data_IF_044907668873
#
_entry.id   IF_044907668873
#
_cell.length_a   1.000
_cell.length_b   1.000
_cell.length_c   1.000
_cell.angle_alpha   90.00
_cell.angle_beta   90.00
_cell.angle_gamma   90.00
#
_symmetry.space_group_name_H-M   'P 1'
#
loop_
_entity.id
_entity.type
_entity.pdbx_description
1 polymer ?
#
# COMPACT_ATOMS: atom_id res chain seq x y z
N UNK A 1 0.00 -41.16 -2.34
CA UNK A 1 -0.94 -41.00 -1.17
C UNK A 1 -0.01 -41.08 0.10
N UNK A 2 0.69 -41.42 0.33
CA UNK A 2 1.85 -41.17 1.80
C UNK A 2 1.83 -39.49 1.35
N UNK A 3 2.44 -39.60 0.98
CA UNK A 3 2.94 -37.98 0.93
C UNK A 3 1.99 -36.73 0.92
N UNK A 4 0.10 -37.13 0.38
CA UNK A 4 -0.45 -36.12 0.53
C UNK A 4 -1.55 -36.80 2.02
N UNK A 5 -1.17 -37.49 2.90
CA UNK A 5 -1.99 -37.89 4.04
C UNK A 5 -0.91 -37.35 4.99
N UNK A 6 0.48 -37.36 4.58
CA UNK A 6 1.82 -36.62 5.46
C UNK A 6 1.48 -35.48 5.92
N UNK A 7 1.13 -34.41 4.36
CA UNK A 7 0.93 -33.18 4.56
C UNK A 7 -0.31 -32.74 5.10
N UNK A 8 -1.48 -33.27 5.34
CA UNK A 8 -2.27 -33.61 6.02
C UNK A 8 -2.55 -33.33 7.43
N UNK A 9 -1.74 -34.57 7.74
CA UNK A 9 -1.24 -34.81 9.35
C UNK A 9 -0.45 -33.51 10.18
N UNK A 10 1.20 -32.78 9.00
CA UNK A 10 1.38 -31.75 9.57
C UNK A 10 0.84 -30.35 9.21
N UNK A 11 -0.42 -30.21 8.35
CA UNK A 11 -1.15 -29.07 8.65
C UNK A 11 -2.44 -29.01 9.88
N UNK A 12 -2.75 -29.97 10.39
CA UNK A 12 -3.36 -30.73 11.55
C UNK A 12 -2.67 -30.07 12.91
N UNK A 13 -1.95 -30.61 12.26
CA UNK A 13 -0.53 -30.43 13.73
C UNK A 13 -0.20 -28.66 13.62
N UNK A 14 -0.25 -28.04 12.49
CA UNK A 14 0.44 -26.71 12.60
C UNK A 14 -1.21 -25.78 13.42
N UNK A 15 -2.01 -25.95 13.16
CA UNK A 15 -3.72 -25.90 13.25
C UNK A 15 -3.53 -25.72 14.72
N UNK A 16 -3.36 -26.91 15.10
CA UNK A 16 -3.39 -27.23 16.84
C UNK A 16 -2.37 -26.09 17.65
N UNK A 17 -1.49 -26.01 16.91
CA UNK A 17 -0.46 -25.68 17.45
C UNK A 17 -0.75 -23.64 17.70
N UNK A 18 -1.30 -23.33 16.30
CA UNK A 18 -1.50 -22.00 16.20
C UNK A 18 -2.89 -21.68 17.36
N UNK A 19 -3.77 -22.53 17.28
CA UNK A 19 -5.10 -22.54 18.08
C UNK A 19 -4.85 -22.44 19.66
N UNK A 20 -3.30 -23.36 20.50
CA UNK A 20 -3.06 -23.33 21.67
C UNK A 20 -2.30 -21.76 22.27
N UNK A 21 -1.24 -21.41 21.26
CA UNK A 21 -0.92 -19.71 20.80
C UNK A 21 -2.30 -18.70 21.46
N UNK A 22 -3.24 -18.73 20.35
CA UNK A 22 -4.60 -18.19 20.59
C UNK A 22 -5.02 -18.35 21.62
N UNK A 23 -5.49 -19.77 22.34
CA UNK A 23 -6.14 -19.50 23.42
C UNK A 23 -5.33 -19.08 25.18
N UNK A 24 -3.89 -18.96 24.58
CA UNK A 24 -2.77 -18.51 25.82
C UNK A 24 -3.19 -17.15 25.58
N UNK A 25 -3.31 -16.83 24.58
CA UNK A 25 -3.57 -15.41 24.31
C UNK A 25 -4.82 -14.99 25.25
N UNK A 26 -5.86 -15.49 24.44
CA UNK A 26 -7.09 -15.49 25.30
C UNK A 26 -7.31 -15.45 26.45
N UNK A 27 -6.73 -16.65 27.24
CA UNK A 27 -6.74 -16.61 29.14
C UNK A 27 -5.48 -15.39 29.51
N UNK A 28 -4.76 -15.08 28.81
CA UNK A 28 -3.80 -13.78 29.05
C UNK A 28 -4.57 -12.98 29.90
N UNK A 29 -5.12 -12.39 28.14
CA UNK A 29 -6.36 -11.23 28.43
C UNK A 29 -6.94 -11.43 29.74
N UNK A 30 -8.11 -11.83 29.68
CA UNK A 30 -8.86 -12.08 30.76
C UNK A 30 -8.16 -12.28 32.24
N UNK A 31 -7.41 -12.61 32.56
CA UNK A 31 -6.35 -12.65 33.89
C UNK A 31 -5.91 -11.29 34.61
N UNK A 32 -6.18 -9.79 33.99
CA UNK A 32 -5.76 -9.02 34.55
C UNK A 32 -5.13 -8.68 35.58
N UNK A 33 -5.27 -9.61 36.65
CA UNK A 33 -4.70 -9.83 38.22
C UNK A 33 -4.16 -10.61 38.69
N UNK A 34 -3.79 -11.78 37.70
CA UNK A 34 -2.35 -12.30 38.31
C UNK A 34 -1.46 -12.61 37.12
N UNK A 35 -0.30 -12.48 37.58
CA UNK A 35 0.98 -12.39 36.77
C UNK A 35 1.24 -13.88 36.11
N UNK A 36 0.60 -14.07 35.38
CA UNK A 36 1.18 -15.25 34.37
C UNK A 36 1.80 -14.44 33.31
N UNK A 37 3.15 -15.22 33.51
CA UNK A 37 4.27 -14.84 33.46
C UNK A 37 4.17 -15.59 32.20
N UNK A 38 4.09 -15.38 31.09
CA UNK A 38 3.95 -16.13 29.43
C UNK A 38 5.06 -17.07 29.85
N UNK A 39 5.56 -18.34 29.81
CA UNK A 39 6.79 -19.10 29.11
C UNK A 39 7.41 -18.63 28.16
N UNK A 40 6.75 -18.06 27.20
CA UNK A 40 7.20 -17.58 26.41
C UNK A 40 6.91 -16.11 26.01
N UNK A 41 7.80 -15.03 25.10
CA UNK A 41 7.58 -13.59 25.27
C UNK A 41 6.75 -13.65 23.99
N UNK A 42 6.49 -12.20 23.46
CA UNK A 42 5.59 -12.51 22.81
C UNK A 42 5.73 -12.80 21.31
N UNK A 43 7.24 -11.86 21.40
CA UNK A 43 8.26 -11.81 20.03
C UNK A 43 8.65 -13.29 19.72
N UNK A 44 9.03 -14.25 20.74
CA UNK A 44 9.08 -15.78 20.70
C UNK A 44 7.88 -16.25 20.08
N UNK A 45 6.82 -15.90 20.41
CA UNK A 45 5.65 -16.57 20.31
C UNK A 45 5.76 -16.60 18.58
N UNK A 46 5.23 -15.34 18.37
CA UNK A 46 5.86 -14.52 17.30
C UNK A 46 6.67 -15.17 15.85
N UNK A 47 7.72 -15.55 16.20
CA UNK A 47 8.86 -16.05 15.45
C UNK A 47 8.79 -17.54 15.02
N UNK A 48 7.55 -18.58 16.37
CA UNK A 48 7.08 -19.50 15.86
C UNK A 48 6.16 -19.70 14.76
N UNK A 49 5.52 -18.52 15.21
CA UNK A 49 4.55 -18.24 14.25
C UNK A 49 4.87 -18.33 12.86
N UNK A 50 5.62 -17.32 12.51
CA UNK A 50 6.75 -17.08 11.06
C UNK A 50 6.97 -17.95 10.62
N UNK A 51 7.61 -18.93 11.72
CA UNK A 51 8.57 -20.49 11.17
C UNK A 51 7.02 -21.05 10.60
N UNK A 52 5.74 -21.36 10.69
CA UNK A 52 4.67 -21.94 10.43
C UNK A 52 4.66 -21.33 8.84
N UNK A 53 4.40 -20.20 8.81
CA UNK A 53 4.31 -19.03 7.61
C UNK A 53 5.20 -19.10 6.64
N UNK A 54 6.58 -19.26 7.25
CA UNK A 54 7.93 -19.47 5.90
C UNK A 54 7.70 -21.14 5.46
N UNK A 55 7.24 -22.09 5.80
CA UNK A 55 7.13 -23.23 5.40
C UNK A 55 5.93 -23.55 4.35
N UNK A 56 4.72 -22.38 4.21
CA UNK A 56 3.45 -22.46 3.40
C UNK A 56 3.87 -22.35 2.27
N UNK A 57 3.95 -23.01 0.88
CA UNK A 57 4.11 -22.76 -0.25
C UNK A 57 4.20 -21.59 -1.29
N UNK A 58 4.97 -21.33 -1.56
CA UNK A 58 5.44 -19.92 -2.10
C UNK A 58 4.18 -19.63 -3.31
N UNK A 59 3.70 -20.78 -3.85
CA UNK A 59 3.04 -20.45 -5.42
C UNK A 59 1.60 -21.20 -5.10
N UNK A 60 0.85 -20.98 -3.73
CA UNK A 60 -0.91 -20.61 -3.85
C UNK A 60 -1.89 -22.37 -4.31
N UNK A 61 -1.43 -23.32 -3.06
CA UNK A 61 -2.58 -24.20 -3.17
C UNK A 61 -3.31 -23.34 -1.79
N UNK A 62 -4.60 -22.93 -1.95
CA UNK A 62 -5.17 -22.18 -0.67
C UNK A 62 -5.34 -23.24 0.71
N UNK A 63 -4.81 -22.72 1.40
CA UNK A 63 -5.00 -23.98 2.88
C UNK A 63 -5.06 -23.32 3.95
N UNK A 64 -5.84 -23.66 5.06
CA UNK A 64 -6.44 -22.95 5.88
C UNK A 64 -5.44 -22.26 7.01
N UNK A 65 -4.27 -22.85 6.92
CA UNK A 65 -2.84 -22.56 7.95
C UNK A 65 -2.83 -21.32 7.61
N UNK A 66 -2.92 -20.63 6.66
CA UNK A 66 -2.28 -19.35 6.49
C UNK A 66 -3.51 -18.76 7.47
N UNK A 67 -4.72 -18.39 7.34
CA UNK A 67 -5.44 -17.83 8.24
C UNK A 67 -5.65 -17.99 9.65
N UNK A 68 -5.09 -19.47 10.24
CA UNK A 68 -4.69 -19.84 11.69
C UNK A 68 -3.54 -19.01 12.03
N UNK A 69 -2.41 -18.71 11.31
CA UNK A 69 -1.14 -17.79 11.61
C UNK A 69 -1.41 -16.34 11.62
N UNK A 70 -2.53 -15.75 11.18
CA UNK A 70 -2.82 -14.51 11.18
C UNK A 70 -4.00 -14.17 12.51
N UNK A 71 -4.85 -15.50 12.80
CA UNK A 71 -5.38 -15.59 14.37
C UNK A 71 -4.47 -15.65 14.65
N UNK A 72 -3.92 -15.79 14.76
CA UNK A 72 -2.54 -16.05 16.34
C UNK A 72 -1.96 -14.74 16.42
N UNK A 73 -1.40 -13.89 14.98
CA UNK A 73 -0.52 -13.04 15.71
C UNK A 73 -1.80 -11.84 15.95
N UNK A 74 -3.30 -11.98 15.20
CA UNK A 74 -4.28 -10.83 15.82
C UNK A 74 -4.48 -11.01 17.19
N UNK A 75 -4.17 -12.10 17.65
CA UNK A 75 -3.93 -11.90 19.10
C UNK A 75 -3.03 -11.79 20.05
N UNK A 76 -1.70 -11.63 19.71
CA UNK A 76 -0.91 -11.38 19.88
C UNK A 76 -0.94 -10.17 20.07
N UNK A 77 -0.94 -9.37 19.07
CA UNK A 77 -1.17 -7.73 18.76
C UNK A 77 -2.38 -6.96 19.94
N UNK A 78 -2.72 -7.95 20.68
CA UNK A 78 -3.56 -7.40 21.64
C UNK A 78 -3.18 -7.28 23.14
N UNK A 79 -1.83 -7.62 23.01
CA UNK A 79 -0.97 -8.14 24.05
C UNK A 79 0.42 -7.03 24.73
N UNK A 80 0.09 -6.19 25.39
CA UNK A 80 1.37 -5.48 25.34
C UNK A 80 2.76 -5.56 26.00
N UNK A 81 3.86 -5.19 25.20
CA UNK A 81 4.11 -4.35 24.65
C UNK A 81 3.64 -4.73 22.89
N UNK A 82 3.39 -3.19 22.21
CA UNK A 82 3.78 -3.33 20.52
C UNK A 82 4.50 -4.63 20.24
N UNK A 83 3.96 -5.19 18.95
CA UNK A 83 5.09 -6.05 18.49
C UNK A 83 6.20 -5.44 18.18
N UNK A 84 7.45 -6.16 18.05
CA UNK A 84 8.81 -5.50 17.38
C UNK A 84 8.61 -5.46 15.89
N UNK A 85 9.11 -3.98 15.00
CA UNK A 85 8.97 -3.43 13.91
C UNK A 85 9.64 -4.58 12.87
N UNK A 86 10.45 -5.37 13.13
CA UNK A 86 11.08 -6.29 12.22
C UNK A 86 10.26 -7.53 11.96
N UNK A 87 9.46 -8.17 13.13
CA UNK A 87 8.81 -9.11 13.41
C UNK A 87 7.42 -8.66 12.41
N UNK A 88 6.50 -7.76 12.70
CA UNK A 88 5.97 -7.05 12.45
C UNK A 88 5.87 -7.07 10.66
N UNK A 89 7.02 -6.80 10.37
CA UNK A 89 7.38 -6.65 9.09
C UNK A 89 7.91 -7.93 8.55
N UNK A 90 7.90 -9.13 9.01
CA UNK A 90 8.12 -10.71 8.45
C UNK A 90 7.03 -11.11 8.55
N UNK A 91 5.54 -10.86 8.87
CA UNK A 91 4.45 -11.56 9.04
C UNK A 91 3.44 -10.38 8.14
N UNK A 92 3.82 -9.34 7.88
CA UNK A 92 3.10 -8.68 6.82
C UNK A 92 3.75 -8.85 5.55
N UNK A 93 4.68 -9.29 5.04
CA UNK A 93 5.29 -9.82 4.07
C UNK A 93 4.22 -10.96 3.47
N UNK A 94 4.97 -11.98 4.39
CA UNK A 94 4.29 -13.30 4.32
C UNK A 94 2.70 -13.69 4.22
N UNK A 95 2.04 -12.60 4.62
CA UNK A 95 0.67 -12.90 5.24
C UNK A 95 0.14 -12.30 3.63
N UNK A 96 0.94 -11.24 3.38
CA UNK A 96 0.48 -10.05 1.97
C UNK A 96 1.01 -11.01 0.74
N UNK A 97 2.16 -11.96 0.70
CA UNK A 97 2.07 -12.85 -0.27
C UNK A 97 1.28 -13.88 -0.50
N UNK A 98 0.72 -14.82 0.83
CA UNK A 98 0.02 -15.64 0.81
C UNK A 98 -1.80 -15.38 0.38
N UNK A 99 -1.96 -13.97 0.81
CA UNK A 99 -2.98 -13.58 0.39
C UNK A 99 -3.29 -13.25 -1.48
N UNK A 100 -2.19 -12.41 -1.52
CA UNK A 100 -2.18 -11.73 -2.73
C UNK A 100 -1.78 -12.27 -4.46
N UNK A 101 -0.91 -13.62 -3.67
CA UNK A 101 -0.78 -14.83 -5.03
C UNK A 101 -1.56 -15.86 -4.94
N UNK A 102 -2.84 -16.08 -4.14
CA UNK A 102 -3.44 -16.95 -3.84
C UNK A 102 -4.17 -17.25 -5.23
N UNK A 103 -3.65 -18.18 -5.61
CA UNK A 103 -4.20 -19.34 -6.94
C UNK A 103 -5.96 -19.74 -6.68
N UNK A 104 -7.09 -18.68 -7.36
CA UNK A 104 -8.75 -18.87 -7.01
C UNK A 104 -8.48 -19.90 -8.33
N UNK A 105 -8.00 -19.57 -9.72
CA UNK A 105 -8.15 -20.23 -10.51
C UNK A 105 -9.98 -20.22 -11.52
N UNK A 106 -10.08 -21.29 -11.95
CA UNK A 106 -11.58 -21.74 -11.95
C UNK A 106 -11.88 -22.33 -10.82
N UNK A 107 -11.75 -22.59 -9.73
CA UNK A 107 -11.04 -23.03 -8.39
C UNK A 107 -12.91 -23.40 -7.78
N UNK A 108 -13.32 -24.32 -7.48
CA UNK A 108 -14.53 -24.42 -6.99
C UNK A 108 -15.11 -23.82 -5.75
N UNK A 109 -16.25 -24.22 -5.25
CA UNK A 109 -16.91 -22.99 -3.95
C UNK A 109 -16.30 -23.00 -2.91
N UNK A 110 -15.14 -23.78 -2.89
CA UNK A 110 -14.57 -24.21 -1.52
C UNK A 110 -13.21 -23.86 -1.52
N UNK A 111 -12.54 -23.33 -2.85
CA UNK A 111 -11.40 -22.55 -2.91
C UNK A 111 -11.72 -20.84 -2.71
N UNK A 112 -12.87 -20.17 -3.40
CA UNK A 112 -13.40 -19.01 -3.41
C UNK A 112 -13.55 -18.94 -1.89
N UNK A 113 -14.31 -19.38 -0.95
CA UNK A 113 -15.07 -19.61 0.55
C UNK A 113 -13.47 -19.51 1.11
N UNK A 114 -12.77 -20.17 0.92
CA UNK A 114 -11.38 -20.08 1.88
C UNK A 114 -10.49 -19.13 1.27
N UNK A 115 -10.46 -17.79 0.50
CA UNK A 115 -9.49 -16.93 0.11
C UNK A 115 -10.60 -15.70 0.35
N UNK A 116 -12.04 -15.81 0.64
CA UNK A 116 -12.57 -14.80 1.46
C UNK A 116 -12.63 -14.89 2.78
N UNK A 117 -12.36 -15.69 3.32
CA UNK A 117 -12.15 -15.91 4.88
C UNK A 117 -10.45 -15.38 4.97
N UNK A 118 -9.94 -16.02 4.31
CA UNK A 118 -8.30 -15.51 4.52
C UNK A 118 -7.89 -13.93 4.33
N UNK A 119 -9.38 -13.72 2.73
CA UNK A 119 -8.68 -12.47 2.68
C UNK A 119 -9.39 -11.36 3.83
N UNK A 120 -10.48 -11.72 4.41
CA UNK A 120 -11.08 -10.84 5.77
C UNK A 120 -10.47 -11.12 6.77
N UNK A 121 -9.92 -12.05 7.24
CA UNK A 121 -8.36 -12.41 8.13
C UNK A 121 -7.52 -11.35 7.96
N UNK A 122 -7.14 -11.40 6.78
CA UNK A 122 -5.85 -10.27 6.34
C UNK A 122 -5.98 -8.98 7.20
N UNK A 123 -7.64 -8.65 6.70
CA UNK A 123 -8.05 -7.11 6.57
C UNK A 123 -8.10 -6.78 8.45
N UNK A 124 -8.60 -8.21 9.40
CA UNK A 124 -8.28 -7.69 10.72
C UNK A 124 -6.93 -7.93 11.26
N UNK A 125 -5.98 -8.33 10.71
CA UNK A 125 -4.75 -8.71 11.21
C UNK A 125 -4.20 -6.87 10.83
N UNK A 126 -4.22 -6.01 9.99
CA UNK A 126 -4.08 -5.28 9.86
C UNK A 126 -4.83 -4.17 10.18
N UNK A 127 -5.99 -4.13 10.34
CA UNK A 127 -6.37 -3.17 11.55
C UNK A 127 -6.14 -3.62 12.96
N UNK A 128 -6.00 -4.43 13.74
CA UNK A 128 -5.25 -4.99 14.93
C UNK A 128 -3.92 -4.70 14.89
N UNK A 129 -2.89 -4.71 14.06
CA UNK A 129 -1.64 -3.92 14.11
C UNK A 129 -1.95 -2.45 14.19
N UNK A 130 -2.51 -1.84 13.15
CA UNK A 130 -2.29 0.02 13.34
C UNK A 130 -2.99 0.19 14.84
N UNK A 131 -3.99 -0.37 15.52
CA UNK A 131 -4.64 -0.44 16.50
C UNK A 131 -3.54 -0.22 17.85
N UNK A 132 -2.52 -1.47 17.52
CA UNK A 132 -1.11 -1.31 18.45
C UNK A 132 -0.75 -0.30 19.19
N UNK A 133 -0.16 0.23 17.86
CA UNK A 133 0.08 2.09 17.86
C UNK A 133 -0.38 2.92 16.26
N UNK A 134 -1.78 3.48 17.18
CA UNK A 134 -2.87 4.04 15.81
C UNK A 134 -2.19 5.09 15.18
N UNK A 135 -0.56 5.31 15.02
CA UNK A 135 -0.06 6.79 14.44
C UNK A 135 0.05 6.48 12.80
N UNK A 136 -0.40 7.67 12.32
CA UNK A 136 0.27 8.35 10.86
C UNK A 136 1.42 7.32 10.37
N UNK A 137 2.35 7.19 11.13
CA UNK A 137 4.22 6.72 10.76
C UNK A 137 3.58 5.34 10.69
N UNK A 138 2.85 4.25 11.42
CA UNK A 138 3.07 3.17 11.84
C UNK A 138 1.79 2.85 10.01
N UNK A 139 0.20 3.44 10.16
CA UNK A 139 -0.25 3.35 8.67
C UNK A 139 0.31 3.44 8.12
N UNK A 140 1.75 4.25 7.41
CA UNK A 140 2.31 4.42 6.03
C UNK A 140 3.50 3.45 6.30
N UNK A 141 3.69 2.84 7.43
CA UNK A 141 5.05 1.62 6.94
C UNK A 141 4.03 0.39 6.86
N UNK A 142 2.56 0.14 7.31
CA UNK A 142 1.84 -1.09 7.15
C UNK A 142 1.12 -0.96 5.23
N UNK A 143 1.06 0.44 4.90
CA UNK A 143 1.08 0.66 3.57
C UNK A 143 2.33 0.39 2.73
N UNK A 144 3.43 0.77 3.18
CA UNK A 144 4.59 0.54 2.51
C UNK A 144 4.56 -1.37 1.58
N UNK A 145 4.44 -2.14 2.78
CA UNK A 145 4.55 -3.28 2.72
C UNK A 145 2.98 -3.78 1.60
N UNK A 146 2.00 -2.64 1.92
CA UNK A 146 0.98 -3.23 0.73
C UNK A 146 1.60 -2.70 -0.67
N UNK A 147 2.08 -1.80 -0.98
CA UNK A 147 2.25 -0.75 -2.04
C UNK A 147 3.39 -1.46 -2.26
N UNK A 148 3.96 -2.45 -2.16
CA UNK A 148 4.62 -3.23 -3.02
C UNK A 148 3.96 -3.95 -4.06
N UNK A 149 3.10 -4.63 -3.57
CA UNK A 149 1.88 -4.90 -4.34
C UNK A 149 0.89 -4.83 -5.46
N UNK A 150 0.99 -3.18 -5.32
CA UNK A 150 0.02 -2.74 -6.01
C UNK A 150 1.19 -2.24 -7.81
N UNK A 151 2.10 -2.26 -7.41
CA UNK A 151 2.79 -2.60 -8.62
C UNK A 151 3.08 -3.68 -9.87
N UNK A 152 2.04 -4.77 -8.83
CA UNK A 152 2.49 -6.28 -9.72
C UNK A 152 2.03 -6.42 -10.93
N UNK A 153 3.22 -7.09 -12.00
CA UNK A 153 2.60 -7.43 -12.75
C UNK A 153 1.21 -8.33 -13.27
N UNK A 154 0.69 -8.93 -12.12
CA UNK A 154 -0.90 -10.15 -11.99
C UNK A 154 -1.95 -8.37 -11.30
N UNK A 155 -2.71 -8.61 -12.04
CA UNK A 155 -4.21 -7.87 -12.11
C UNK A 155 -4.71 -8.09 -10.89
N UNK A 156 -4.32 -9.53 -10.76
CA UNK A 156 -5.37 -9.82 -9.54
C UNK A 156 -4.56 -9.33 -7.74
N UNK A 157 -3.59 -9.66 -8.37
CA UNK A 157 -2.56 -8.80 -7.29
C UNK A 157 -2.39 -7.40 -6.67
N UNK A 158 -2.20 -6.64 -7.50
CA UNK A 158 -2.88 -5.07 -7.35
C UNK A 158 -4.22 -4.89 -7.10
N UNK A 159 -5.65 -5.87 -7.49
CA UNK A 159 -6.69 -5.20 -6.95
C UNK A 159 -6.80 -5.73 -5.69
N UNK A 160 -6.33 -6.69 -5.74
CA UNK A 160 -6.22 -7.17 -3.78
C UNK A 160 -5.66 -5.96 -2.82
N UNK A 161 -3.80 -5.76 -3.64
CA UNK A 161 -3.41 -4.73 -2.71
C UNK A 161 -4.15 -3.73 -2.34
N UNK A 162 -4.38 -2.84 -3.57
CA UNK A 162 -5.57 -1.62 -3.40
C UNK A 162 -6.51 -1.67 -2.46
N UNK A 163 -7.14 -2.94 -2.32
CA UNK A 163 -8.54 -2.92 -1.78
C UNK A 163 -8.22 -2.82 -0.53
N UNK A 164 -6.70 -3.56 -0.14
CA UNK A 164 -6.61 -3.80 1.40
C UNK A 164 -6.05 -2.51 1.43
N UNK A 165 -5.59 -2.07 0.83
CA UNK A 165 -4.58 0.26 0.93
C UNK A 165 -6.06 1.05 1.76
N UNK A 166 -7.38 0.73 0.71
CA UNK A 166 -8.29 1.54 0.69
C UNK A 166 -9.18 1.01 1.72
N UNK A 167 -9.33 0.05 2.58
CA UNK A 167 -9.85 -0.46 3.48
C UNK A 167 -8.89 0.02 4.90
N UNK A 168 -7.58 -0.71 5.26
CA UNK A 168 -6.52 0.22 6.09
C UNK A 168 -7.26 1.70 6.55
N UNK A 169 -6.61 2.42 5.34
CA UNK A 169 -7.20 4.09 4.61
C UNK A 169 -8.58 4.64 5.54
N UNK A 170 -9.31 3.92 5.21
CA UNK A 170 -10.51 3.93 5.88
C UNK A 170 -10.80 3.76 7.64
N UNK A 171 -10.14 2.87 7.86
CA UNK A 171 -10.12 1.97 9.24
C UNK A 171 -9.49 3.53 10.01
N UNK A 172 -8.23 3.63 9.50
CA UNK A 172 -7.51 4.62 10.51
C UNK A 172 -8.26 6.12 10.50
N UNK A 173 -9.31 6.86 9.11
CA UNK A 173 -9.73 7.46 9.45
C UNK A 173 -11.27 7.73 10.24
N UNK A 174 -11.90 6.56 10.66
CA UNK A 174 -12.93 6.14 11.79
C UNK A 174 -12.19 5.29 13.26
N UNK A 175 -11.14 6.12 13.23
CA UNK A 175 -10.48 5.32 15.11
C UNK A 175 -10.38 6.82 15.50
N UNK A 176 -11.02 6.96 16.80
CA UNK A 176 -11.38 7.88 17.37
C UNK A 176 -9.82 8.61 18.28
N UNK A 177 -8.38 7.48 18.49
CA UNK A 177 -8.13 7.85 19.43
C UNK A 177 -6.40 7.83 18.32
N UNK A 178 -7.11 8.19 16.83
CA UNK A 178 -5.80 8.24 15.68
C UNK A 178 -4.74 9.27 15.42
N UNK A 179 -3.27 9.17 15.92
CA UNK A 179 -2.78 10.44 15.97
C UNK A 179 -2.24 10.37 14.46
N UNK A 180 -2.60 11.79 14.24
CA UNK A 180 -2.63 12.13 12.87
C UNK A 180 -1.37 13.17 13.11
N UNK A 181 -0.36 13.56 14.55
CA UNK A 181 0.35 14.77 14.34
C UNK A 181 1.88 14.44 14.04
N UNK A 182 1.93 13.36 13.81
CA UNK A 182 2.94 12.80 13.54
C UNK A 182 4.17 13.64 11.62
N UNK A 183 5.20 14.07 12.19
CA UNK A 183 5.43 14.35 10.67
C UNK A 183 5.88 13.21 10.31
N UNK A 184 5.82 12.96 8.66
CA UNK A 184 5.51 12.20 7.39
C UNK A 184 6.55 12.32 6.28
N UNK A 185 8.16 11.95 6.40
CA UNK A 185 8.92 12.36 5.35
C UNK A 185 8.27 11.71 4.05
N UNK A 186 7.72 10.67 4.27
CA UNK A 186 7.31 9.72 2.94
C UNK A 186 6.08 9.86 2.31
N UNK A 187 5.27 11.07 2.93
CA UNK A 187 3.74 10.85 2.27
C UNK A 187 3.89 11.25 1.07
N UNK A 188 4.21 11.68 0.76
CA UNK A 188 4.85 12.37 -0.75
C UNK A 188 4.68 11.07 -1.85
N UNK A 189 5.55 10.17 -1.18
CA UNK A 189 5.83 8.95 -2.68
C UNK A 189 4.79 8.37 -2.28
N UNK A 190 3.71 8.15 -1.32
CA UNK A 190 2.34 7.40 -1.19
C UNK A 190 1.31 7.46 -1.93
N UNK A 191 1.22 9.19 -2.11
CA UNK A 191 0.61 9.85 -2.66
C UNK A 191 0.19 9.74 -4.36
N UNK A 192 2.49 9.73 -4.56
CA UNK A 192 2.08 9.57 -5.71
C UNK A 192 1.82 8.01 -6.41
N UNK A 193 2.57 7.01 -5.63
CA UNK A 193 2.61 5.94 -5.89
C UNK A 193 0.49 5.37 -5.72
N UNK A 194 -0.43 5.94 -4.85
CA UNK A 194 -1.47 5.51 -5.29
C UNK A 194 -1.98 6.34 -6.26
N UNK A 195 -1.43 7.72 -6.72
CA UNK A 195 -1.89 8.55 -7.42
C UNK A 195 -1.68 7.85 -9.50
N UNK A 196 -0.60 7.15 -9.36
CA UNK A 196 -0.02 6.06 -10.23
C UNK A 196 -1.38 5.06 -10.26
N UNK A 197 -2.03 4.48 -10.08
CA UNK A 197 -2.93 3.60 -9.73
C UNK A 197 -4.07 4.19 -10.27
N UNK A 198 -4.33 5.38 -10.04
CA UNK A 198 -5.39 5.79 -10.67
C UNK A 198 -5.68 5.65 -12.24
N UNK A 199 -4.80 5.38 -12.95
CA UNK A 199 -4.41 5.47 -14.66
C UNK A 199 -4.30 3.82 -14.54
N UNK A 200 -4.55 2.68 -14.17
CA UNK A 200 -4.30 1.33 -13.74
C UNK A 200 -5.69 1.05 -15.27
N UNK A 201 -5.37 -0.29 -16.13
CA UNK A 201 -6.26 -0.37 -16.80
C UNK A 201 -7.56 -0.97 -16.23
N UNK A 202 -7.87 -1.37 -14.78
CA UNK A 202 -8.28 -2.62 -14.17
C UNK A 202 -9.62 -1.31 -13.71
N UNK A 203 -11.14 -0.75 -13.89
CA UNK A 203 -11.76 -0.26 -13.04
C UNK A 203 -11.48 -0.74 -11.36
N UNK A 204 -11.20 -1.02 -11.00
CA UNK A 204 -11.04 -1.83 -9.79
C UNK A 204 -10.02 -1.20 -9.19
N UNK A 205 -9.27 -1.29 -9.55
CA UNK A 205 -7.75 -0.52 -9.07
C UNK A 205 -7.60 0.58 -9.38
N UNK A 206 -8.05 1.94 -10.17
CA UNK A 206 -8.24 2.77 -10.44
C UNK A 206 -9.61 3.35 -9.12
N UNK A 207 -10.69 2.60 -9.03
CA UNK A 207 -11.34 3.27 -8.08
C UNK A 207 -10.70 3.18 -6.29
N UNK A 208 -10.21 1.97 -6.66
CA UNK A 208 -9.83 1.71 -5.14
C UNK A 208 -8.33 2.74 -4.82
N UNK A 209 -7.78 3.20 -5.80
CA UNK A 209 -7.02 4.04 -5.61
C UNK A 209 -7.46 5.50 -5.46
N UNK A 210 -8.25 5.88 -6.12
CA UNK A 210 -9.17 7.33 -5.33
C UNK A 210 -9.84 7.23 -4.73
N UNK A 211 -10.38 6.00 -3.76
CA UNK A 211 -10.85 5.98 -2.37
C UNK A 211 -9.66 6.13 -1.24
N UNK A 212 -8.61 5.32 -1.72
CA UNK A 212 -7.21 5.58 -0.50
C UNK A 212 -6.82 6.52 -0.93
N UNK A 213 -6.99 7.69 -1.65
CA UNK A 213 -6.22 9.27 -2.06
C UNK A 213 -7.32 9.51 -1.07
N UNK A 214 -8.35 9.73 -1.19
CA UNK A 214 -9.51 10.23 -0.83
C UNK A 214 -9.29 10.22 0.97
N UNK A 215 -9.40 9.00 1.14
CA UNK A 215 -9.03 8.64 2.65
C UNK A 215 -7.70 9.34 3.45
N UNK A 216 -6.61 9.32 2.29
CA UNK A 216 -5.06 9.74 2.87
C UNK A 216 -5.49 11.24 3.13
N UNK A 217 -6.15 11.93 2.42
CA UNK A 217 -6.39 13.61 2.44
C UNK A 217 -7.33 13.69 3.41
N UNK A 218 -8.55 13.02 3.47
CA UNK A 218 -9.19 13.05 5.06
C UNK A 218 -8.61 13.28 6.00
N UNK A 219 -7.47 12.44 6.40
CA UNK A 219 -6.49 12.38 7.51
C UNK A 219 -5.92 13.63 7.38
N UNK A 220 -5.42 13.88 6.23
CA UNK A 220 -4.29 15.34 6.04
C UNK A 220 -4.74 16.46 6.58
N UNK A 221 -6.26 16.57 6.12
CA UNK A 221 -7.38 17.61 6.48
C UNK A 221 -7.35 17.70 8.11
N UNK A 222 -7.51 16.53 8.71
CA UNK A 222 -7.57 16.78 9.95
C UNK A 222 -6.64 17.19 10.94
N UNK A 223 -5.46 16.89 10.59
CA UNK A 223 -3.99 16.63 10.83
C UNK A 223 -3.78 18.65 11.15
N UNK A 224 -4.56 19.10 9.95
CA UNK A 224 -4.47 20.45 9.62
C UNK A 224 -5.61 21.26 10.11
N UNK A 225 -6.72 20.64 10.52
CA UNK A 225 -7.32 21.24 11.49
C UNK A 225 -8.72 21.75 10.20
N UNK A 226 -8.54 21.14 8.97
CA UNK A 226 -9.22 22.03 8.00
C UNK A 226 -10.70 21.19 7.70
N UNK A 227 -11.74 21.51 7.24
CA UNK A 227 -13.37 20.84 7.25
C UNK A 227 -13.48 20.76 5.85
N UNK A 228 -13.86 19.85 5.89
CA UNK A 228 -14.02 18.83 4.36
C UNK A 228 -15.14 19.74 3.46
N UNK A 229 -15.67 20.24 4.08
CA UNK A 229 -16.86 21.76 3.17
C UNK A 229 -15.79 22.72 2.50
N UNK A 230 -14.89 23.03 3.20
CA UNK A 230 -13.91 24.29 2.96
C UNK A 230 -12.33 23.37 2.11
N UNK A 231 -12.56 22.00 2.05
CA UNK A 231 -11.49 21.83 1.39
C UNK A 231 -11.34 21.58 -0.15
N UNK A 232 -10.15 21.44 -1.20
CA UNK A 232 -10.34 21.76 -2.63
C UNK A 232 -10.54 20.11 -2.59
N UNK A 233 -11.47 20.62 -3.80
CA UNK A 233 -12.15 19.36 -4.83
C UNK A 233 -10.75 18.40 -5.24
N UNK A 234 -10.78 17.46 -5.21
CA UNK A 234 -10.04 16.21 -5.58
C UNK A 234 -10.18 15.25 -7.00
N UNK A 235 -11.45 15.50 -6.96
CA UNK A 235 -12.28 14.50 -8.69
C UNK A 235 -12.85 15.80 -9.51
N UNK A 236 -12.83 15.80 -10.89
CA UNK A 236 -13.17 16.13 -12.07
C UNK A 236 -14.34 15.00 -12.09
N UNK A 237 -15.51 16.48 -12.21
CA UNK A 237 -16.92 15.53 -12.65
C UNK A 237 -17.02 15.89 -14.32
N UNK A 238 -16.18 16.79 -14.78
CA UNK A 238 -16.32 16.45 -16.60
C UNK A 238 -15.71 15.52 -17.10
N UNK A 239 -16.11 15.15 -18.56
CA UNK A 239 -15.48 14.47 -18.94
C UNK A 239 -15.89 12.69 -18.36
N UNK A 240 -16.92 12.65 -17.97
CA UNK A 240 -17.44 11.00 -17.45
C UNK A 240 -17.26 10.31 -18.13
N UNK A 241 -17.64 10.31 -19.74
CA UNK A 241 -17.30 9.31 -20.66
C UNK A 241 -16.18 9.15 -21.64
N UNK A 242 -15.09 10.13 -21.52
CA UNK A 242 -13.83 9.97 -21.72
C UNK A 242 -13.37 9.54 -20.50
N UNK A 243 -12.95 8.24 -20.46
CA UNK A 243 -12.56 7.64 -19.14
C UNK A 243 -11.35 7.48 -18.67
N UNK A 244 -10.14 8.06 -19.78
CA UNK A 244 -8.68 8.04 -19.84
C UNK A 244 -8.55 9.57 -20.04
N UNK A 245 -9.34 10.66 -20.51
CA UNK A 245 -8.56 12.31 -20.03
C UNK A 245 -9.23 12.18 -18.78
N UNK A 246 -10.35 11.53 -17.88
CA UNK A 246 -10.57 11.54 -16.62
C UNK A 246 -9.87 11.44 -16.10
N UNK A 247 -8.52 9.93 -15.97
CA UNK A 247 -7.55 9.45 -15.18
C UNK A 247 -6.72 10.61 -15.26
N UNK A 248 -6.46 11.22 -16.46
CA UNK A 248 -5.67 12.02 -16.24
C UNK A 248 -5.32 13.22 -15.43
N UNK A 249 -6.81 13.78 -15.80
CA UNK A 249 -7.23 15.03 -14.64
C UNK A 249 -6.86 14.49 -13.46
N UNK A 250 -7.52 13.66 -12.96
CA UNK A 250 -7.64 12.92 -11.53
C UNK A 250 -5.83 13.03 -11.06
N UNK A 251 -5.30 12.71 -11.92
CA UNK A 251 -3.98 12.13 -11.64
C UNK A 251 -3.02 13.70 -11.36
N UNK A 252 -3.40 14.46 -12.15
CA UNK A 252 -3.14 16.17 -12.21
C UNK A 252 -3.58 16.57 -10.88
N UNK A 253 -4.94 16.61 -10.46
CA UNK A 253 -5.17 17.55 -9.48
C UNK A 253 -5.16 16.53 -7.86
N UNK A 254 -4.34 15.30 -7.86
CA UNK A 254 -4.12 14.92 -6.90
C UNK A 254 -2.68 15.87 -6.32
N UNK A 255 -1.74 15.61 -7.37
CA UNK A 255 -0.67 16.44 -7.49
C UNK A 255 -0.85 17.95 -6.90
N UNK A 256 -1.54 18.54 -7.75
CA UNK A 256 -1.89 20.12 -7.40
C UNK A 256 -2.36 20.21 -6.48
N UNK A 257 -3.50 19.56 -5.64
CA UNK A 257 -3.98 19.55 -4.61
C UNK A 257 -3.17 19.16 -3.23
N UNK A 258 -2.57 18.11 -3.34
CA UNK A 258 -1.18 17.40 -2.05
C UNK A 258 -0.66 18.20 -1.92
N UNK A 259 0.30 19.15 -3.18
CA UNK A 259 1.22 19.86 -3.54
C UNK A 259 1.06 20.88 -2.83
N UNK A 260 -0.05 21.26 -2.35
CA UNK A 260 -0.64 22.79 -0.92
C UNK A 260 -0.27 22.59 -0.19
N UNK A 261 0.01 20.98 0.41
CA UNK A 261 -0.05 20.67 1.88
C UNK A 261 1.53 20.55 2.42
N UNK A 262 2.32 19.75 1.19
CA UNK A 262 3.50 19.02 1.19
C UNK A 262 4.87 19.90 1.86
N UNK A 263 5.24 19.71 3.29
CA UNK A 263 6.69 20.62 2.93
C UNK A 263 7.97 20.03 1.87
N UNK A 264 8.87 20.65 2.28
CA UNK A 264 10.21 20.50 1.16
C UNK A 264 10.29 18.60 1.05
N UNK A 265 10.52 17.85 2.37
CA UNK A 265 10.92 16.66 2.02
C UNK A 265 9.61 15.85 1.38
N UNK A 266 8.28 16.17 1.77
CA UNK A 266 7.27 15.47 1.22
C UNK A 266 7.09 15.65 -0.70
N UNK A 267 7.83 16.90 -1.08
CA UNK A 267 7.43 17.22 -2.13
C UNK A 267 8.83 16.66 -2.96
N UNK A 268 9.83 16.39 -2.55
CA UNK A 268 10.95 15.40 -2.88
C UNK A 268 10.48 13.93 -2.97
N UNK A 269 9.84 13.61 -1.91
CA UNK A 269 9.44 11.98 -2.09
C UNK A 269 8.73 11.81 -3.18
N UNK A 270 7.86 12.69 -3.07
CA UNK A 270 6.43 12.51 -4.50
C UNK A 270 7.53 12.72 -5.81
N UNK A 271 8.12 13.98 -5.61
CA UNK A 271 8.77 14.01 -7.05
C UNK A 271 9.50 12.56 -7.66
N UNK A 272 10.54 12.50 -6.98
CA UNK A 272 11.32 10.92 -6.71
C UNK A 272 10.36 9.94 -7.30
N UNK A 273 9.36 9.94 -6.61
CA UNK A 273 8.46 8.28 -7.28
C UNK A 273 7.70 8.39 -8.55
N UNK A 274 7.59 10.13 -8.86
CA UNK A 274 6.99 10.58 -10.14
C UNK A 274 7.90 10.29 -10.93
N UNK A 275 9.47 10.16 -11.18
CA UNK A 275 10.50 10.69 -12.15
C UNK A 275 10.70 8.82 -12.28
N UNK A 276 10.68 8.37 -10.93
CA UNK A 276 10.74 6.56 -11.40
C UNK A 276 9.95 6.16 -11.76
N UNK A 277 8.55 6.65 -11.72
CA UNK A 277 7.28 6.10 -12.75
C UNK A 277 7.56 6.11 -14.47
N UNK A 278 8.54 7.62 -14.68
CA UNK A 278 8.66 8.06 -16.11
C UNK A 278 9.55 7.10 -16.77
N UNK A 279 10.55 6.01 -16.09
CA UNK A 279 11.39 5.14 -16.69
C UNK A 279 10.58 4.03 -16.58
N UNK A 280 9.24 3.70 -16.34
CA UNK A 280 8.48 2.33 -16.21
C UNK A 280 8.38 1.69 -18.01
N UNK A 281 8.85 0.47 -18.02
CA UNK A 281 8.09 0.05 -19.21
C UNK A 281 6.74 0.26 -19.50
N UNK A 282 5.76 0.78 -18.54
CA UNK A 282 4.54 0.30 -18.68
C UNK A 282 3.69 1.70 -19.00
N UNK A 283 3.61 1.98 -19.91
CA UNK A 283 3.09 3.16 -20.44
C UNK A 283 1.99 4.01 -19.87
N UNK A 284 1.41 3.45 -19.27
CA UNK A 284 0.05 4.28 -18.39
C UNK A 284 0.93 4.70 -17.07
N UNK A 285 1.66 3.76 -16.62
CA UNK A 285 2.84 4.24 -15.31
C UNK A 285 3.85 5.50 -16.06
N UNK A 286 4.39 5.44 -17.17
CA UNK A 286 5.23 6.63 -17.49
C UNK A 286 4.31 7.83 -17.67
N UNK A 287 3.18 7.74 -18.65
CA UNK A 287 2.05 8.63 -18.63
C UNK A 287 1.45 9.49 -17.50
N UNK A 288 1.44 8.75 -16.29
CA UNK A 288 1.36 9.28 -15.02
C UNK A 288 2.21 10.03 -14.42
N UNK A 289 3.78 9.08 -14.46
CA UNK A 289 4.88 10.12 -14.11
C UNK A 289 4.91 11.71 -14.64
N UNK A 290 4.81 11.70 -15.67
CA UNK A 290 4.88 12.90 -16.54
C UNK A 290 3.69 13.63 -15.36
N UNK A 291 2.38 13.47 -15.95
CA UNK A 291 1.43 14.28 -15.20
C UNK A 291 1.48 14.57 -13.59
N UNK A 292 1.96 13.95 -12.78
CA UNK A 292 2.66 14.02 -11.09
C UNK A 292 3.64 15.02 -11.71
N UNK A 293 4.83 15.05 -12.32
CA UNK A 293 6.01 15.87 -12.42
C UNK A 293 4.98 16.86 -12.61
N UNK A 294 4.46 17.62 -13.69
CA UNK A 294 4.05 18.89 -14.33
C UNK A 294 3.15 19.23 -13.05
N UNK A 295 2.35 18.43 -12.16
CA UNK A 295 0.83 18.84 -11.26
C UNK A 295 1.90 19.61 -10.53
N UNK A 296 2.75 19.02 -9.76
CA UNK A 296 3.81 19.59 -8.86
C UNK A 296 4.09 20.69 -8.68
N UNK A 297 5.35 20.59 -9.77
CA UNK A 297 5.37 21.67 -10.03
C UNK A 297 4.68 23.21 -10.60
N UNK A 298 3.37 22.56 -10.57
CA UNK A 298 2.12 23.91 -11.02
C UNK A 298 2.18 23.82 -12.37
N UNK A 299 2.49 23.10 -13.79
CA UNK A 299 2.75 23.25 -14.60
C UNK A 299 1.76 22.52 -15.69
N UNK A 300 0.95 22.00 -14.96
CA UNK A 300 -0.33 21.44 -14.97
C UNK A 300 -0.81 21.57 -16.48
N UNK A 301 -1.24 22.87 -17.04
CA UNK A 301 -1.63 23.16 -18.11
C UNK A 301 -0.58 23.24 -19.32
N UNK A 302 0.54 22.88 -19.05
CA UNK A 302 1.16 23.19 -20.56
C UNK A 302 0.91 21.45 -20.47
N UNK A 303 0.86 20.73 -20.42
CA UNK A 303 0.13 19.36 -20.77
C UNK A 303 -1.55 19.14 -21.19
N UNK A 304 -2.16 20.26 -20.78
CA UNK A 304 -3.54 20.10 -20.82
C UNK A 304 -4.33 20.64 -22.53
N UNK A 305 -5.46 20.43 -22.74
CA UNK A 305 -5.64 20.34 -23.98
C UNK A 305 -7.23 20.15 -24.15
N UNK A 306 -8.32 20.75 -24.83
CA UNK A 306 -9.50 20.35 -25.15
C UNK A 306 -9.72 19.16 -25.21
N UNK A 307 -8.37 19.24 -26.55
CA UNK A 307 -8.75 17.39 -27.15
C UNK A 307 -7.27 16.49 -26.58
N UNK A 308 -8.25 15.38 -25.86
CA UNK A 308 -7.21 14.02 -25.53
C UNK A 308 -6.00 13.59 -26.07
N UNK A 309 -6.84 13.73 -27.48
CA UNK A 309 -5.06 13.69 -28.58
C UNK A 309 -3.85 14.34 -28.59
N UNK A 310 -4.48 15.63 -28.15
CA UNK A 310 -3.30 16.49 -28.27
C UNK A 310 -2.57 16.82 -26.97
N UNK A 311 -3.47 16.04 -25.75
CA UNK A 311 -2.77 15.51 -24.34
C UNK A 311 -1.72 14.90 -24.77
N UNK A 312 -2.09 13.43 -25.21
CA UNK A 312 -0.72 12.39 -25.53
C UNK A 312 -0.05 12.20 -25.99
N UNK A 313 -0.19 13.72 -27.12
CA UNK A 313 0.97 13.96 -28.02
C UNK A 313 2.22 15.06 -27.06
N UNK A 314 1.20 15.93 -26.29
CA UNK A 314 2.40 16.55 -25.54
C UNK A 314 3.02 15.89 -24.48
N UNK A 315 2.51 14.68 -23.47
CA UNK A 315 2.83 13.89 -22.49
C UNK A 315 4.12 12.95 -23.39
N UNK A 316 3.35 12.57 -24.59
CA UNK A 316 4.63 11.98 -25.20
C UNK A 316 6.03 12.22 -25.60
N UNK A 317 5.87 13.57 -25.89
CA UNK A 317 6.86 14.63 -26.28
C UNK A 317 8.07 15.03 -25.19
N UNK A 318 7.20 15.03 -23.63
CA UNK A 318 7.75 15.01 -22.58
C UNK A 318 8.58 13.72 -22.58
N UNK A 319 7.99 12.34 -22.50
CA UNK A 319 8.55 11.55 -22.09
C UNK A 319 9.54 11.06 -23.37
N UNK A 320 9.69 11.51 -24.63
CA UNK A 320 10.79 11.46 -25.00
C UNK A 320 12.21 12.51 -24.85
N UNK A 321 11.67 13.89 -24.24
CA UNK A 321 12.39 14.56 -23.68
C UNK A 321 13.58 14.06 -22.27
N UNK A 322 12.83 13.48 -21.14
CA UNK A 322 13.36 12.80 -20.71
C UNK A 322 14.04 11.77 -20.02
N UNK A 323 13.51 11.02 -21.40
CA UNK A 323 14.08 9.63 -21.63
C UNK A 323 15.32 9.43 -22.45
N UNK A 324 15.08 9.59 -23.36
CA UNK A 324 15.93 10.21 -24.78
C UNK A 324 17.13 11.19 -24.75
N UNK A 325 16.98 12.62 -24.22
CA UNK A 325 17.32 13.38 -24.91
C UNK A 325 18.02 14.01 -23.16
N UNK A 326 17.54 13.20 -21.86
CA UNK A 326 18.15 13.41 -20.49
C UNK A 326 17.83 14.81 -20.44
N UNK A 327 16.93 15.68 -20.65
CA UNK A 327 16.40 16.82 -20.36
C UNK A 327 15.18 17.20 -19.35
N UNK A 328 15.77 17.33 -18.24
CA UNK A 328 14.89 17.23 -17.01
C UNK A 328 14.48 19.21 -17.08
N UNK A 329 13.08 18.83 -17.14
CA UNK A 329 12.88 20.68 -16.46
C UNK A 329 13.77 21.37 -15.26
N UNK A 330 13.54 22.66 -15.64
CA UNK A 330 14.67 23.10 -14.61
C UNK A 330 14.25 23.78 -13.26
N UNK A 331 12.99 23.42 -12.93
CA UNK A 331 12.58 23.25 -11.58
C UNK A 331 12.82 21.85 -10.94
N UNK A 332 12.92 20.40 -11.52
CA UNK A 332 13.54 19.78 -11.42
C UNK A 332 14.80 19.34 -11.09
N UNK A 333 15.86 20.23 -11.83
CA UNK A 333 17.32 20.38 -11.52
C UNK A 333 17.32 21.11 -10.45
N UNK A 334 16.61 21.97 -10.19
CA UNK A 334 16.92 23.26 -9.12
C UNK A 334 16.89 22.31 -7.75
N UNK A 335 15.92 21.52 -7.45
CA UNK A 335 15.77 20.38 -6.12
C UNK A 335 16.64 19.05 -6.36
N UNK A 336 17.46 19.18 -7.31
CA UNK A 336 18.62 18.04 -7.21
C UNK A 336 19.70 19.09 -6.68
N UNK A 337 19.91 20.02 -7.03
CA UNK A 337 20.79 20.70 -6.57
C UNK A 337 21.21 21.60 -5.33
N UNK A 338 20.46 21.02 -4.21
CA UNK A 338 20.00 21.62 -3.36
C UNK A 338 20.41 20.52 -2.28
N UNK A 339 21.77 20.31 -1.90
CA UNK A 339 22.14 20.11 -0.78
C UNK A 339 22.81 17.87 -1.03
N UNK A 340 23.86 17.57 -1.52
CA UNK A 340 24.13 16.11 -1.34
C UNK A 340 23.68 14.91 -2.22
N UNK A 341 24.00 14.87 -3.40
CA UNK A 341 23.78 13.27 -3.98
C UNK A 341 22.52 12.64 -3.68
N UNK A 342 21.37 12.54 -3.84
CA UNK A 342 20.58 11.04 -3.60
C UNK A 342 19.72 10.89 -4.30
N UNK A 343 19.02 11.91 -5.71
CA UNK A 343 18.45 11.64 -6.69
C UNK A 343 18.79 11.39 -8.28
N UNK A 344 20.15 11.51 -8.67
CA UNK A 344 20.58 10.68 -9.60
C UNK A 344 21.26 9.46 -9.42
N UNK A 345 21.89 9.07 -8.01
CA UNK A 345 22.91 7.95 -7.68
C UNK A 345 21.72 6.65 -8.24
N UNK A 346 20.61 7.48 -7.50
CA UNK A 346 19.31 5.98 -7.55
C UNK A 346 18.57 5.82 -8.80
N UNK A 347 18.87 6.76 -9.88
CA UNK A 347 18.68 6.78 -11.25
C UNK A 347 19.72 5.85 -12.24
N UNK A 348 20.78 5.96 -12.25
CA UNK A 348 21.78 5.60 -12.61
C UNK A 348 21.45 3.88 -12.38
N UNK A 349 21.48 3.27 -10.86
CA UNK A 349 20.95 1.98 -10.66
C UNK A 349 19.68 1.22 -11.37
N UNK A 350 19.16 2.19 -12.08
CA UNK A 350 17.66 1.53 -12.70
C UNK A 350 18.04 1.58 -14.21
N UNK A 351 19.10 2.51 -14.92
CA UNK A 351 19.66 2.25 -16.16
C UNK A 351 20.16 1.13 -16.62
N UNK A 352 20.59 0.40 -15.73
CA UNK A 352 21.28 -0.61 -15.69
C UNK A 352 20.40 -2.11 -15.55
N UNK A 353 19.01 -2.23 -16.00
CA UNK A 353 18.00 -3.58 -15.82
C UNK A 353 17.36 -3.00 -17.07
#
# INVERSE_FOLDING_TARGET
MEEEDKSKQDENGDISFLSAISALCIATQHKRRNKLKLLYTKDELTEAVVVVMEKLPVHSVPTSVLPCCMVAIYNLSKIKPPLDPELESCVLRLAMHGVFTMDIGTGGATKQALYRTTSATLEILLRSLLAEDPTTKHLLRILKHIHFWIHSKYKVERIRAIKSSAALLRFAVLMPDFDATCKLPELGHHVAELAICIGDPQAAVSRHAKESIFRLYELLLHQKGIRMNNAKELWCRRYQEEKKMLSYINMMKVGEVFGTFFNEQQRRSFLRTALLAIYSPDRRVSEAGILLVYSILGNAEELMDVEEKQVKKKIWHQLHKFRVCNELPVAVQSLSASKGDVLMEDLDDYVQL
#
